data_IF_135636086696
#
_entry.id   IF_135636086696
#
_cell.length_a   1.000
_cell.length_b   1.000
_cell.length_c   1.000
_cell.angle_alpha   90.00
_cell.angle_beta   90.00
_cell.angle_gamma   90.00
#
_symmetry.space_group_name_H-M   'P 1'
#
loop_
_entity.id
_entity.type
_entity.pdbx_description
1 polymer ?
#
# COMPACT_ATOMS: atom_id res chain seq x y z
N UNK A 1 11.15 -11.69 0.28
CA UNK A 1 9.96 -10.39 0.71
C UNK A 1 8.60 -11.11 1.81
N UNK A 2 7.88 -10.32 2.39
CA UNK A 2 7.25 -10.61 4.06
C UNK A 2 6.05 -11.69 3.31
N UNK A 3 5.63 -11.54 1.56
CA UNK A 3 4.62 -12.41 0.84
C UNK A 3 5.28 -14.07 1.02
N UNK A 4 6.76 -13.93 0.73
CA UNK A 4 7.83 -15.15 0.19
C UNK A 4 8.14 -15.88 1.28
N UNK A 5 8.27 -15.07 2.55
CA UNK A 5 8.07 -15.54 4.13
C UNK A 5 7.01 -16.36 4.32
N UNK A 6 5.65 -15.74 4.09
CA UNK A 6 4.12 -16.10 4.48
C UNK A 6 4.24 -17.53 4.00
N UNK A 7 3.89 -17.74 2.62
CA UNK A 7 3.84 -18.84 1.68
C UNK A 7 4.75 -19.81 1.81
N UNK A 8 6.00 -19.98 2.06
CA UNK A 8 6.94 -20.67 2.65
C UNK A 8 6.82 -21.35 4.12
N UNK A 9 5.42 -21.16 4.76
CA UNK A 9 4.57 -21.30 5.76
C UNK A 9 5.35 -20.95 7.25
N UNK A 10 5.61 -19.77 7.24
CA UNK A 10 5.98 -19.23 8.53
C UNK A 10 4.76 -17.91 9.14
N UNK A 11 4.06 -18.17 10.05
CA UNK A 11 3.01 -17.55 10.59
C UNK A 11 1.71 -17.77 9.67
N UNK A 12 0.49 -17.11 10.65
CA UNK A 12 -0.87 -17.74 10.25
C UNK A 12 -1.49 -16.77 9.89
N UNK A 13 -1.19 -15.21 9.67
CA UNK A 13 -1.75 -13.94 9.47
C UNK A 13 -0.82 -13.32 8.57
N UNK A 14 -0.64 -12.75 7.26
CA UNK A 14 -0.07 -11.46 7.04
C UNK A 14 -0.92 -10.22 6.52
N UNK A 15 -0.20 -9.17 7.57
CA UNK A 15 -0.97 -7.66 6.72
C UNK A 15 -0.08 -7.44 5.95
N UNK A 16 -0.60 -7.27 4.40
CA UNK A 16 -0.18 -7.37 3.30
C UNK A 16 -0.87 -6.11 2.52
N UNK A 17 -0.64 -5.72 1.53
CA UNK A 17 -0.91 -5.23 0.67
C UNK A 17 -2.03 -5.76 -0.40
N UNK A 18 -3.32 -5.35 -0.70
CA UNK A 18 -4.29 -6.35 -1.66
C UNK A 18 -3.72 -6.80 -2.90
N UNK A 19 -2.49 -5.67 -3.37
CA UNK A 19 -2.31 -6.20 -4.79
C UNK A 19 -1.44 -7.60 -4.48
N UNK A 20 -0.87 -7.75 -3.33
CA UNK A 20 -0.01 -8.49 -2.99
C UNK A 20 -0.54 -10.43 -3.09
N UNK A 21 -2.04 -10.14 -2.17
CA UNK A 21 -2.64 -10.82 -2.10
C UNK A 21 -3.11 -11.51 -3.38
N UNK A 22 -3.60 -10.05 -4.43
CA UNK A 22 -4.05 -11.09 -5.43
C UNK A 22 -3.06 -11.61 -6.66
N UNK A 23 -1.58 -11.04 -6.25
CA UNK A 23 -0.74 -11.73 -7.12
C UNK A 23 -0.31 -13.16 -6.53
N UNK A 24 -0.43 -13.40 -5.37
CA UNK A 24 -0.47 -14.74 -4.17
C UNK A 24 -1.65 -15.03 -5.58
N UNK A 25 -2.79 -15.00 -5.36
CA UNK A 25 -3.86 -16.08 -5.80
C UNK A 25 -3.62 -15.97 -7.26
N UNK A 26 -2.80 -15.55 -8.16
CA UNK A 26 -2.73 -15.15 -9.22
C UNK A 26 -1.60 -16.39 -9.72
N UNK A 27 -0.58 -16.72 -8.80
CA UNK A 27 0.30 -17.29 -8.80
C UNK A 27 0.16 -18.70 -8.21
N UNK A 28 -0.85 -19.02 -7.95
CA UNK A 28 -1.53 -20.31 -7.13
C UNK A 28 -1.18 -20.64 -5.84
N UNK A 29 -0.65 -19.35 -5.18
CA UNK A 29 -0.40 -19.84 -3.94
C UNK A 29 -1.51 -20.26 -2.68
N UNK A 30 -1.20 -21.02 -1.94
CA UNK A 30 -2.68 -21.85 -1.35
C UNK A 30 -2.34 -20.78 -0.01
N UNK A 31 -3.42 -19.53 -0.36
CA UNK A 31 -3.71 -17.77 0.79
C UNK A 31 -5.04 -18.15 0.88
N UNK A 32 -5.55 -17.55 1.91
CA UNK A 32 -6.89 -16.77 2.15
C UNK A 32 -6.54 -15.14 2.02
N UNK A 33 -7.77 -14.99 0.68
CA UNK A 33 -7.38 -13.14 1.07
C UNK A 33 -8.61 -12.54 1.83
N UNK A 34 -8.40 -11.70 2.84
CA UNK A 34 -9.32 -11.31 4.04
C UNK A 34 -8.75 -9.82 3.78
N UNK A 35 -10.67 -8.99 3.25
CA UNK A 35 -10.51 -7.87 3.69
C UNK A 35 -11.48 -7.70 5.60
N UNK A 36 -10.81 -7.02 5.68
CA UNK A 36 -11.24 -6.90 7.55
C UNK A 36 -12.58 -5.79 7.34
N UNK A 37 -13.54 -5.95 8.25
CA UNK A 37 -14.47 -4.82 8.42
C UNK A 37 -14.10 -3.03 8.54
N UNK A 38 -12.80 -2.91 8.59
CA UNK A 38 -12.33 -1.60 8.89
C UNK A 38 -11.01 -1.58 8.16
N UNK A 39 -10.63 -1.10 7.19
CA UNK A 39 -9.30 -1.06 6.52
C UNK A 39 -9.14 0.58 6.58
N UNK A 40 -7.86 0.56 5.82
CA UNK A 40 -7.53 1.90 5.35
C UNK A 40 -6.97 2.27 3.77
N UNK A 41 -7.22 3.23 3.31
CA UNK A 41 -7.21 3.76 1.81
C UNK A 41 -5.76 4.09 1.65
N UNK A 42 -4.67 2.83 1.45
CA UNK A 42 -3.78 2.92 0.37
C UNK A 42 -3.39 3.55 -0.34
N UNK A 43 -2.43 4.72 -0.66
CA UNK A 43 -2.44 6.07 -1.50
C UNK A 43 -0.60 5.86 -1.83
N UNK A 44 -0.75 5.61 -3.03
CA UNK A 44 0.50 5.04 -3.85
C UNK A 44 1.11 6.68 -4.36
N UNK A 45 1.67 7.50 -3.75
CA UNK A 45 1.99 8.87 -4.36
C UNK A 45 2.89 8.85 -5.60
N UNK A 46 3.08 8.88 -6.65
CA UNK A 46 3.76 9.51 -7.71
C UNK A 46 4.22 10.98 -7.91
N UNK A 47 5.39 11.52 -8.54
CA UNK A 47 6.22 12.71 -8.87
C UNK A 47 7.20 12.70 -9.68
N UNK A 48 7.18 13.86 -9.96
CA UNK A 48 8.68 14.04 -10.88
C UNK A 48 9.83 14.67 -9.94
N UNK A 49 10.92 14.26 -10.20
CA UNK A 49 11.81 14.84 -9.33
C UNK A 49 12.45 16.47 -9.69
N UNK A 50 12.38 17.39 -8.82
CA UNK A 50 12.68 18.24 -9.42
C UNK A 50 14.31 19.13 -10.41
N UNK A 51 15.29 17.85 -10.12
CA UNK A 51 16.39 18.15 -10.91
C UNK A 51 16.35 16.66 -11.91
N UNK A 52 15.46 16.87 -12.54
CA UNK A 52 15.51 15.72 -13.46
C UNK A 52 16.01 16.15 -14.74
N UNK A 53 17.29 15.42 -15.12
CA UNK A 53 17.72 15.35 -16.58
C UNK A 53 16.86 15.19 -17.77
N UNK A 54 15.91 14.51 -17.49
CA UNK A 54 14.59 14.55 -18.67
C UNK A 54 13.39 14.88 -17.83
N UNK A 55 13.09 15.97 -17.57
CA UNK A 55 11.72 16.53 -17.14
C UNK A 55 10.55 16.34 -17.83
N UNK A 56 11.17 16.61 -18.99
CA UNK A 56 9.70 16.53 -20.20
C UNK A 56 9.48 14.99 -20.49
N UNK A 57 10.01 14.35 -20.50
CA UNK A 57 9.88 12.62 -20.58
C UNK A 57 9.16 11.79 -19.43
N UNK A 58 9.95 12.70 -18.50
CA UNK A 58 9.28 12.15 -16.72
C UNK A 58 7.88 12.82 -16.47
N UNK A 59 7.71 13.88 -17.65
CA UNK A 59 6.41 14.45 -16.65
C UNK A 59 5.66 13.86 -17.74
N UNK A 60 5.89 13.71 -18.93
CA UNK A 60 4.85 12.49 -20.01
C UNK A 60 4.84 11.25 -19.55
N UNK A 61 5.48 10.14 -18.85
CA UNK A 61 5.71 9.12 -18.14
C UNK A 61 4.25 9.51 -16.67
N UNK A 62 4.72 11.01 -16.30
CA UNK A 62 4.05 10.85 -15.16
C UNK A 62 2.57 11.00 -15.45
N UNK A 63 2.18 11.45 -16.77
CA UNK A 63 0.79 12.10 -17.10
C UNK A 63 0.42 10.80 -17.89
N UNK A 64 1.29 9.61 -18.92
CA UNK A 64 0.14 8.34 -18.65
C UNK A 64 -0.03 7.49 -18.04
N UNK A 65 0.67 7.65 -16.79
CA UNK A 65 0.18 6.86 -15.62
C UNK A 65 -1.23 7.03 -15.44
N UNK A 66 -1.67 8.30 -15.59
CA UNK A 66 -2.82 8.67 -15.11
C UNK A 66 -4.05 8.07 -16.46
N UNK A 67 -3.49 7.89 -17.60
CA UNK A 67 -4.37 7.75 -18.57
C UNK A 67 -5.25 6.28 -18.97
N UNK A 68 -6.15 6.09 -19.45
CA UNK A 68 -6.69 4.48 -19.33
C UNK A 68 -5.94 3.72 -19.51
N UNK A 69 -4.73 3.41 -20.56
CA UNK A 69 -4.63 2.35 -20.96
C UNK A 69 -3.46 2.15 -19.23
N UNK A 70 -2.66 3.06 -18.89
CA UNK A 70 -1.60 3.40 -17.94
C UNK A 70 -1.97 2.77 -16.29
N UNK A 71 -3.54 3.28 -16.36
CA UNK A 71 -4.45 2.71 -15.09
C UNK A 71 -5.31 1.33 -15.33
N UNK A 72 -5.50 1.14 -16.75
CA UNK A 72 -5.88 -0.20 -16.84
C UNK A 72 -4.63 -1.10 -16.44
N UNK A 73 -3.37 -1.26 -16.69
CA UNK A 73 -2.05 -2.00 -16.13
C UNK A 73 -2.05 -1.93 -14.77
N UNK A 74 -2.46 -0.95 -13.83
CA UNK A 74 -2.33 -0.67 -12.44
C UNK A 74 -3.50 -1.68 -12.14
N UNK A 75 -4.48 -1.61 -12.52
CA UNK A 75 -5.64 -2.91 -12.82
C UNK A 75 -5.37 -4.23 -12.49
N UNK A 76 -4.66 -4.50 -13.98
CA UNK A 76 -3.86 -5.53 -13.87
C UNK A 76 -2.98 -6.25 -13.08
N UNK A 77 -2.45 -5.53 -12.42
CA UNK A 77 -1.51 -5.82 -11.50
C UNK A 77 -1.78 -5.59 -10.18
N UNK A 78 -3.17 -5.64 -9.94
CA UNK A 78 -3.40 -5.74 -8.60
C UNK A 78 -3.56 -4.37 -7.46
N UNK A 79 -3.34 -2.97 -8.71
CA UNK A 79 -3.78 -2.40 -7.68
C UNK A 79 -4.78 -1.58 -8.35
N UNK A 80 -5.72 -1.26 -7.16
CA UNK A 80 -7.35 -0.41 -7.66
C UNK A 80 -6.76 1.34 -8.34
N UNK A 81 -7.60 1.16 -9.58
CA UNK A 81 -7.49 2.44 -10.61
C UNK A 81 -8.04 3.13 -9.87
N UNK A 82 -7.55 4.74 -10.18
CA UNK A 82 -8.33 5.92 -9.49
C UNK A 82 -8.73 6.65 -10.77
N UNK A 83 -8.52 6.54 -12.11
CA UNK A 83 -9.47 6.76 -12.72
C UNK A 83 -11.02 6.36 -13.15
N UNK A 84 -11.64 6.79 -12.82
CA UNK A 84 -13.18 6.30 -12.58
C UNK A 84 -13.54 5.26 -14.25
N UNK A 85 -13.10 5.68 -14.63
CA UNK A 85 -13.73 5.04 -16.35
C UNK A 85 -12.92 3.51 -15.99
N UNK A 86 -12.08 3.25 -15.98
CA UNK A 86 -11.11 2.25 -15.70
C UNK A 86 -11.53 1.29 -14.65
N UNK A 87 -11.69 2.08 -13.02
CA UNK A 87 -11.76 1.57 -11.78
C UNK A 87 -13.36 0.32 -11.75
N UNK A 88 -14.94 1.13 -12.71
CA UNK A 88 -15.69 0.61 -12.81
C UNK A 88 -15.78 -0.59 -13.58
N UNK A 89 -14.66 -0.87 -14.45
CA UNK A 89 -14.29 -1.85 -15.35
C UNK A 89 -13.82 -3.16 -14.41
N UNK A 90 -13.03 -2.34 -13.57
CA UNK A 90 -12.15 -3.93 -12.94
C UNK A 90 -13.16 -3.58 -10.91
N UNK A 91 -14.35 -3.41 -10.74
CA UNK A 91 -14.87 -3.16 -9.67
C UNK A 91 -15.20 -4.82 -8.99
N UNK A 92 -15.66 -5.93 -10.08
CA UNK A 92 -15.32 -7.23 -9.42
C UNK A 92 -13.74 -7.85 -9.04
N UNK A 93 -12.74 -7.11 -9.23
CA UNK A 93 -11.61 -7.91 -8.72
C UNK A 93 -11.30 -7.30 -7.55
N UNK A 94 -12.08 -6.00 -6.93
CA UNK A 94 -11.60 -5.20 -5.65
C UNK A 94 -12.64 -4.65 -4.84
N UNK A 95 -12.68 -6.34 -3.79
CA UNK A 95 -14.08 -6.11 -2.31
C UNK A 95 -14.23 -4.66 -1.90
N UNK A 96 -15.08 -4.12 -1.81
CA UNK A 96 -15.65 -2.93 -1.47
C UNK A 96 -15.61 -3.17 0.00
N UNK A 97 -14.65 -2.57 0.88
CA UNK A 97 -14.94 -3.26 2.96
C UNK A 97 -16.23 -2.28 3.15
N UNK A 98 -16.47 -2.50 4.21
CA UNK A 98 -17.36 -1.73 4.73
C UNK A 98 -17.31 -0.36 5.39
N UNK A 99 -16.27 -0.45 5.80
CA UNK A 99 -15.61 1.02 6.40
C UNK A 99 -13.97 1.20 5.68
N UNK A 100 -13.61 1.92 4.73
CA UNK A 100 -12.82 2.67 4.57
C UNK A 100 -12.34 3.83 4.68
N UNK A 101 -11.45 4.00 6.23
CA UNK A 101 -10.84 4.81 6.59
C UNK A 101 -9.34 5.52 5.75
N UNK A 102 -9.59 7.03 5.85
CA UNK A 102 -7.95 8.02 5.34
C UNK A 102 -7.15 8.10 6.28
N UNK A 103 -6.18 8.47 5.41
CA UNK A 103 -4.99 8.86 6.44
C UNK A 103 -5.39 10.45 7.41
N UNK A 104 -6.27 11.28 6.75
CA UNK A 104 -7.22 12.17 7.56
C UNK A 104 -7.74 11.68 9.03
N UNK A 105 -8.60 10.92 8.80
CA UNK A 105 -8.66 9.94 10.27
C UNK A 105 -7.84 10.07 11.67
N UNK A 106 -6.82 9.34 10.73
CA UNK A 106 -5.75 9.85 12.04
C UNK A 106 -4.86 10.89 12.20
N UNK A 107 -5.25 12.24 11.80
CA UNK A 107 -5.05 13.28 11.81
C UNK A 107 -3.93 14.39 10.75
N UNK A 108 -3.82 13.05 9.49
CA UNK A 108 -2.83 13.66 8.63
C UNK A 108 -1.33 12.73 8.91
N UNK A 109 -0.39 12.90 7.64
CA UNK A 109 1.05 12.10 7.74
C UNK A 109 1.62 12.76 8.39
N UNK A 110 1.95 14.45 8.82
CA UNK A 110 2.31 14.69 10.32
C UNK A 110 2.38 14.83 11.35
N UNK A 111 1.11 14.31 11.68
CA UNK A 111 0.74 14.14 13.04
C UNK A 111 1.05 12.48 13.26
N UNK A 112 0.60 11.55 12.36
CA UNK A 112 1.06 9.86 12.24
C UNK A 112 2.50 9.69 12.43
N UNK A 113 3.22 10.44 11.84
CA UNK A 113 4.56 10.07 11.91
C UNK A 113 5.15 10.67 13.28
N UNK A 114 4.94 11.52 13.69
CA UNK A 114 5.60 12.24 14.89
C UNK A 114 4.54 11.58 16.11
N UNK A 115 3.63 10.65 16.23
CA UNK A 115 2.90 9.98 17.24
C UNK A 115 3.40 9.03 16.95
N UNK A 116 3.57 7.59 16.13
CA UNK A 116 3.80 6.59 16.10
C UNK A 116 4.78 6.22 15.41
N UNK A 117 5.62 6.56 14.56
CA UNK A 117 7.06 6.72 13.96
C UNK A 117 8.05 7.64 14.22
N UNK A 118 8.18 8.19 15.08
CA UNK A 118 9.43 9.36 15.50
C UNK A 118 10.22 7.76 16.11
N UNK A 119 11.37 8.45 15.71
CA UNK A 119 12.46 7.36 15.91
C UNK A 119 12.84 7.04 17.69
N UNK A 120 12.62 8.58 18.39
CA UNK A 120 13.23 8.08 19.89
C UNK A 120 11.87 8.24 20.54
N UNK A 121 10.94 8.60 20.36
CA UNK A 121 10.01 8.87 21.08
C UNK A 121 8.17 8.42 20.37
N UNK A 122 8.43 7.73 19.10
CA UNK A 122 7.17 7.34 18.45
C UNK A 122 6.45 5.95 19.33
N UNK A 123 5.08 5.71 18.95
CA UNK A 123 4.73 4.81 20.25
C UNK A 123 5.33 3.35 19.66
N UNK A 124 5.31 3.14 18.07
CA UNK A 124 5.86 2.03 17.74
C UNK A 124 7.53 1.95 18.32
N UNK A 125 7.98 2.63 18.20
CA UNK A 125 9.66 2.61 19.05
C UNK A 125 9.47 1.83 20.34
N UNK A 126 8.49 2.99 21.09
CA UNK A 126 8.32 2.32 23.01
C UNK A 126 8.28 0.81 22.75
N UNK A 127 7.00 0.37 21.97
CA UNK A 127 6.76 -0.72 21.63
C UNK A 127 7.76 -1.22 21.27
N UNK A 128 8.71 -1.31 20.81
CA UNK A 128 9.64 -2.02 20.05
C UNK A 128 10.83 -2.64 21.62
N UNK A 129 11.04 -1.20 21.93
CA UNK A 129 12.08 -1.16 22.95
C UNK A 129 11.35 -1.99 24.43
N UNK A 130 9.96 -2.13 24.42
CA UNK A 130 9.66 -2.92 25.51
C UNK A 130 9.74 -4.09 25.15
N UNK A 131 9.31 -4.61 23.72
CA UNK A 131 9.98 -6.04 23.49
C UNK A 131 11.47 -6.88 23.49
N UNK A 132 12.20 -5.91 24.08
CA UNK A 132 13.83 -6.11 23.86
C UNK A 132 14.09 -5.50 22.08
N UNK A 133 13.47 -5.15 21.61
CA UNK A 133 14.06 -5.15 20.10
C UNK A 133 14.87 -3.67 19.75
N UNK A 134 15.90 -3.83 19.44
CA UNK A 134 16.76 -2.89 18.92
C UNK A 134 16.30 -1.87 18.12
N UNK A 135 16.10 -0.61 18.48
CA UNK A 135 15.81 0.68 17.89
C UNK A 135 16.99 1.32 17.33
N UNK A 136 16.30 3.00 16.69
CA UNK A 136 17.83 3.60 15.95
C UNK A 136 17.83 4.34 17.04
N UNK A 137 17.32 4.22 18.76
CA UNK A 137 17.34 4.87 19.28
C UNK A 137 18.22 4.12 20.76
N UNK A 138 18.67 3.31 20.50
CA UNK A 138 19.04 2.05 21.20
C UNK A 138 20.67 1.79 21.21
#
# INVERSE_FOLDING_TARGET
>A
AALQTFTSGKGDALLDYESDAIAAEKAGDAIQYIVPKQTILIQTPIAVTAKSSHAAKAQAFLNWQWSAAGQAIWAEQGYRPVLASVASQYASKFPTPPQLFTIKFLGGWTKVKSTFFDPSKGEITKIEQAAGVPTASS
#
